data_IF_329102257766
#
_entry.id   IF_329102257766
#
_cell.length_a   1.000
_cell.length_b   1.000
_cell.length_c   1.000
_cell.angle_alpha   90.00
_cell.angle_beta   90.00
_cell.angle_gamma   90.00
#
_symmetry.space_group_name_H-M   'P 1'
#
loop_
_entity.id
_entity.type
_entity.pdbx_description
1 polymer ?
#
# COMPACT_ATOMS: atom_id res chain seq x y z
N UNK A 1 -16.78 -12.76 -7.06
CA UNK A 1 -16.69 -11.59 -6.66
C UNK A 1 -15.28 -11.84 -7.59
N UNK A 2 -14.43 -12.85 -6.70
CA UNK A 2 -13.12 -13.09 -7.19
C UNK A 2 -12.95 -12.95 -8.75
N UNK A 3 -13.34 -14.14 -9.12
CA UNK A 3 -13.35 -14.74 -10.92
C UNK A 3 -14.16 -13.14 -11.46
N UNK A 4 -14.54 -12.54 -10.95
CA UNK A 4 -14.79 -11.34 -11.70
C UNK A 4 -13.89 -10.20 -12.20
N UNK A 5 -13.00 -10.20 -11.12
CA UNK A 5 -11.66 -9.18 -10.82
C UNK A 5 -10.56 -10.16 -11.65
N UNK A 6 -10.24 -11.62 -11.52
CA UNK A 6 -9.17 -11.73 -12.26
C UNK A 6 -9.40 -12.30 -13.88
N UNK A 7 -10.62 -12.10 -14.01
CA UNK A 7 -11.05 -12.55 -15.69
C UNK A 7 -11.47 -11.59 -16.48
N UNK A 8 -12.29 -10.65 -16.00
CA UNK A 8 -13.14 -9.48 -16.46
C UNK A 8 -12.86 -8.10 -16.07
N UNK A 9 -12.18 -7.82 -15.35
CA UNK A 9 -11.68 -6.36 -14.87
C UNK A 9 -10.52 -6.03 -15.64
N UNK A 10 -10.51 -5.17 -16.74
CA UNK A 10 -9.48 -4.80 -17.36
C UNK A 10 -8.38 -3.84 -16.87
N UNK A 11 -9.04 -3.26 -15.63
CA UNK A 11 -7.36 -2.45 -14.76
C UNK A 11 -6.75 -3.33 -14.02
N UNK A 12 -6.99 -4.70 -14.13
CA UNK A 12 -5.90 -5.49 -13.51
C UNK A 12 -5.44 -6.27 -14.27
N UNK A 13 -4.29 -6.33 -13.82
CA UNK A 13 -3.24 -7.19 -15.23
C UNK A 13 -2.58 -8.71 -14.23
N UNK A 14 -3.59 -9.89 -14.83
CA UNK A 14 -3.51 -11.01 -14.11
C UNK A 14 -3.12 -11.99 -14.76
N UNK A 15 -2.60 -13.11 -14.26
CA UNK A 15 -1.88 -14.17 -14.76
C UNK A 15 -2.60 -15.57 -13.80
N UNK A 16 -3.71 -16.13 -14.05
CA UNK A 16 -3.44 -16.84 -12.59
C UNK A 16 -3.01 -18.43 -13.00
N UNK A 17 -2.57 -19.11 -13.83
CA UNK A 17 -1.71 -19.58 -14.21
C UNK A 17 0.00 -19.65 -14.11
N UNK A 18 0.45 -18.34 -13.82
CA UNK A 18 1.68 -18.30 -12.93
C UNK A 18 1.49 -17.71 -11.25
N UNK A 19 0.19 -17.63 -11.23
CA UNK A 19 -0.46 -17.64 -9.96
C UNK A 19 -0.33 -15.53 -9.28
N UNK A 20 -0.34 -15.21 -10.45
CA UNK A 20 -0.32 -13.42 -10.25
C UNK A 20 -2.42 -13.18 -10.66
N UNK A 21 -3.01 -12.99 -8.97
CA UNK A 21 -3.98 -12.66 -8.91
C UNK A 21 -4.58 -12.01 -8.18
N UNK A 22 -5.47 -11.78 -7.62
CA UNK A 22 -6.21 -11.13 -6.20
C UNK A 22 -7.52 -12.00 -6.01
N UNK A 23 -7.11 -11.72 -4.29
CA UNK A 23 -8.15 -12.33 -3.41
C UNK A 23 -9.16 -11.17 -2.79
N UNK A 24 -9.99 -11.28 -2.90
CA UNK A 24 -10.98 -9.74 -2.64
C UNK A 24 -11.91 -10.56 -1.18
N UNK A 25 -11.44 -10.40 -0.46
CA UNK A 25 -12.83 -11.01 1.01
C UNK A 25 -13.54 -10.13 1.27
N UNK A 26 -14.50 -10.48 1.92
CA UNK A 26 -15.91 -10.00 2.17
C UNK A 26 -15.93 -8.19 2.86
N UNK A 27 -16.30 -7.43 2.75
CA UNK A 27 -16.30 -6.16 3.38
C UNK A 27 -15.00 -5.65 2.54
N UNK A 28 -14.77 -6.08 1.42
CA UNK A 28 -14.02 -5.08 0.48
C UNK A 28 -13.89 -4.27 -0.63
N UNK A 29 -14.05 -3.33 -0.87
CA UNK A 29 -14.25 -2.56 -2.17
C UNK A 29 -13.15 -2.08 -2.95
N UNK A 30 -13.46 -2.32 -4.23
CA UNK A 30 -11.85 -1.73 -5.27
C UNK A 30 -12.53 -0.89 -6.33
N UNK A 31 -12.45 0.36 -5.77
CA UNK A 31 -12.83 1.57 -6.82
C UNK A 31 -11.61 1.62 -7.61
N UNK A 32 -11.49 1.79 -8.78
CA UNK A 32 -10.55 1.41 -9.82
C UNK A 32 -10.92 2.07 -11.45
N UNK A 33 -10.43 3.46 -11.85
CA UNK A 33 -10.58 4.12 -12.60
C UNK A 33 -10.60 3.73 -13.88
N UNK A 34 -11.43 4.11 -15.35
CA UNK A 34 -11.08 3.11 -15.97
C UNK A 34 -9.85 2.99 -16.90
N UNK A 35 -8.80 4.01 -16.47
CA UNK A 35 -7.53 4.35 -17.01
C UNK A 35 -6.52 3.90 -15.92
N UNK A 36 -6.97 2.79 -14.73
CA UNK A 36 -6.41 2.85 -13.46
C UNK A 36 -5.69 1.29 -14.32
N UNK A 37 -3.87 1.21 -13.46
CA UNK A 37 -3.69 -0.20 -13.47
C UNK A 37 -3.35 -0.87 -12.38
N UNK A 38 -4.09 -1.76 -12.06
CA UNK A 38 -3.30 -2.87 -10.93
C UNK A 38 -2.24 -3.87 -11.60
N UNK A 39 -1.16 -4.54 -11.36
CA UNK A 39 -0.53 -4.54 -12.23
C UNK A 39 0.35 -5.81 -10.71
N UNK A 40 -0.61 -7.19 -10.96
CA UNK A 40 0.06 -8.34 -10.44
C UNK A 40 1.39 -9.35 -11.01
N UNK A 41 2.25 -9.28 -10.60
CA UNK A 41 3.09 -9.83 -10.55
C UNK A 41 3.65 -11.39 -9.66
N UNK A 42 2.59 -11.19 -8.77
CA UNK A 42 2.41 -12.17 -7.55
C UNK A 42 1.25 -11.87 -6.70
N UNK A 43 0.38 -13.03 -5.93
CA UNK A 43 -0.75 -13.14 -5.25
C UNK A 43 -0.94 -11.62 -4.40
N UNK A 44 -2.45 -11.30 -4.80
CA UNK A 44 -2.50 -9.75 -3.79
C UNK A 44 -3.32 -10.42 -3.38
N UNK A 45 -3.59 -10.22 -1.75
CA UNK A 45 -4.92 -10.80 -0.51
C UNK A 45 -5.30 -9.53 0.36
N UNK A 46 -6.74 -9.23 0.14
CA UNK A 46 -7.16 -8.10 0.65
C UNK A 46 -8.44 -8.80 1.71
N UNK A 47 -8.25 -8.16 2.81
CA UNK A 47 -9.10 -8.24 3.83
C UNK A 47 -9.10 -9.51 4.63
N UNK A 48 -7.89 -9.93 4.54
CA UNK A 48 -7.52 -11.18 5.46
C UNK A 48 -7.72 -11.46 6.51
N UNK A 49 -8.09 -12.60 7.39
CA UNK A 49 -8.27 -12.88 8.83
C UNK A 49 -9.36 -11.64 9.16
N UNK A 50 -10.49 -11.45 8.34
CA UNK A 50 -11.54 -11.16 9.59
C UNK A 50 -12.03 -11.61 10.46
N UNK A 51 -12.54 -11.09 11.73
CA UNK A 51 -12.98 -11.32 13.05
C UNK A 51 -14.14 -11.43 12.51
N UNK A 52 -14.73 -12.85 12.73
CA UNK A 52 -16.50 -13.24 12.67
C UNK A 52 -17.32 -11.78 13.38
N UNK A 53 -18.27 -11.16 12.67
CA UNK A 53 -19.23 -10.43 12.87
C UNK A 53 -18.84 -9.42 12.94
N UNK A 54 -17.63 -8.69 12.39
CA UNK A 54 -16.98 -7.30 12.42
C UNK A 54 -17.26 -7.10 10.36
N UNK A 55 -17.94 -5.60 10.63
CA UNK A 55 -17.95 -4.97 9.04
C UNK A 55 -17.33 -4.07 8.94
N UNK A 56 -15.80 -4.11 9.63
CA UNK A 56 -15.07 -3.28 9.17
C UNK A 56 -14.74 -3.08 7.78
N UNK A 57 -14.50 -2.37 7.06
CA UNK A 57 -14.15 -2.59 5.68
C UNK A 57 -13.19 -2.38 5.29
N UNK A 58 -12.90 -2.72 3.84
CA UNK A 58 -11.08 -2.48 3.22
C UNK A 58 -11.48 -1.55 2.00
N UNK A 59 -10.86 -0.90 1.61
CA UNK A 59 -10.77 -0.16 0.65
C UNK A 59 -9.47 0.31 -0.96
N UNK A 60 -9.77 -0.60 -1.73
CA UNK A 60 -8.42 -0.17 -2.79
C UNK A 60 -9.11 0.76 -4.06
N UNK A 61 -8.49 2.38 -3.73
CA UNK A 61 -9.02 3.18 -4.80
C UNK A 61 -7.76 3.52 -5.84
N UNK A 62 -7.77 3.32 -6.86
CA UNK A 62 -6.95 3.78 -8.09
C UNK A 62 -7.55 4.56 -9.14
N UNK A 63 -6.84 6.04 -8.87
CA UNK A 63 -7.62 6.96 -9.74
C UNK A 63 -7.27 7.03 -11.11
N UNK A 64 -7.43 8.16 -11.59
CA UNK A 64 -6.81 8.29 -13.46
C UNK A 64 -5.84 8.10 -13.09
N UNK A 65 -4.88 7.05 -14.87
CA UNK A 65 -3.74 7.31 -14.73
C UNK A 65 -2.50 6.73 -13.29
N UNK A 66 -3.14 6.34 -11.83
CA UNK A 66 -2.97 6.04 -10.91
C UNK A 66 -2.44 4.14 -11.41
N UNK A 67 -1.32 4.28 -10.81
CA UNK A 67 -0.28 2.45 -10.82
C UNK A 67 -0.35 2.08 -9.69
N UNK A 68 -1.16 0.90 -9.19
CA UNK A 68 -0.37 0.10 -8.56
C UNK A 68 0.52 -1.40 -8.48
N UNK A 69 1.29 -1.74 -8.34
CA UNK A 69 2.30 -3.20 -8.48
C UNK A 69 2.85 -3.89 -7.53
N UNK A 70 2.23 -5.06 -7.56
CA UNK A 70 3.11 -6.40 -6.35
C UNK A 70 3.79 -7.13 -7.10
N UNK A 71 4.99 -6.80 -7.04
CA UNK A 71 6.49 -7.44 -7.78
C UNK A 71 6.96 -8.67 -7.70
N UNK A 72 6.80 -8.87 -6.18
CA UNK A 72 7.17 -10.44 -6.03
C UNK A 72 6.45 -11.14 -5.03
N UNK A 73 6.88 -12.31 -4.77
CA UNK A 73 5.97 -13.33 -3.98
C UNK A 73 4.70 -13.05 -3.63
N UNK A 74 4.20 -12.86 -2.30
CA UNK A 74 2.59 -12.70 -2.15
C UNK A 74 2.17 -11.09 -0.95
N UNK A 75 1.19 -10.72 -1.13
CA UNK A 75 0.84 -9.22 -0.62
C UNK A 75 0.14 -9.83 -0.29
N UNK A 76 -0.39 -9.54 1.55
CA UNK A 76 -1.21 -9.95 2.44
C UNK A 76 -2.05 -8.58 3.27
N UNK A 77 -2.76 -7.92 3.03
CA UNK A 77 -3.49 -6.67 3.74
C UNK A 77 -4.63 -7.44 5.16
N UNK A 78 -4.69 -7.20 5.76
CA UNK A 78 -5.64 -7.69 6.64
C UNK A 78 -7.05 -6.66 6.69
N UNK A 79 -7.94 -7.00 7.23
CA UNK A 79 -9.28 -6.14 7.12
C UNK A 79 -8.88 -4.89 7.37
N UNK A 80 -9.55 -4.02 7.17
CA UNK A 80 -9.95 -2.17 7.93
C UNK A 80 -8.71 -1.47 7.03
N UNK A 81 -8.55 -1.98 5.61
CA UNK A 81 -7.05 -1.56 5.72
C UNK A 81 -7.67 -0.05 4.37
N UNK A 82 -7.39 0.94 4.06
CA UNK A 82 -7.27 2.27 2.84
C UNK A 82 -6.58 2.72 2.46
N UNK A 83 -6.04 1.55 0.92
CA UNK A 83 -5.09 2.51 0.12
C UNK A 83 -5.50 2.50 -0.97
N UNK A 84 -5.23 4.06 -0.99
CA UNK A 84 -5.53 5.17 -1.96
C UNK A 84 -3.91 5.17 -2.99
N UNK A 85 -3.99 5.15 -4.42
CA UNK A 85 -3.21 5.66 -5.13
C UNK A 85 -3.82 6.83 -6.32
N UNK A 86 -3.58 8.70 -5.58
CA UNK A 86 -4.05 9.56 -6.23
C UNK A 86 -4.19 9.64 -8.01
N UNK A 87 -4.18 10.03 -8.78
CA UNK A 87 -4.33 10.48 -9.99
C UNK A 87 -2.60 10.41 -10.79
N UNK A 88 -2.39 9.64 -11.25
CA UNK A 88 -0.83 9.66 -11.87
C UNK A 88 0.17 9.14 -10.83
N UNK A 89 -0.42 8.82 -10.12
CA UNK A 89 0.58 8.42 -8.39
C UNK A 89 0.95 7.01 -9.36
N UNK A 90 2.27 6.13 -8.46
CA UNK A 90 2.62 5.18 -8.80
C UNK A 90 2.92 4.40 -7.01
N UNK A 91 2.40 3.25 -6.51
CA UNK A 91 2.87 2.59 -5.63
C UNK A 91 3.10 1.24 -6.07
N UNK A 92 4.24 0.84 -5.77
CA UNK A 92 5.09 -0.04 -5.74
C UNK A 92 5.32 -1.09 -4.76
N UNK A 93 5.32 -2.24 -4.45
CA UNK A 93 4.80 -3.23 -2.83
C UNK A 93 5.89 -4.54 -3.81
N UNK A 94 7.00 -4.70 -2.82
CA UNK A 94 8.00 -5.80 -3.06
C UNK A 94 7.59 -6.98 -3.03
N UNK A 95 6.32 -7.40 -1.86
CA UNK A 95 5.93 -8.57 -1.61
C UNK A 95 6.55 -9.65 -0.39
N UNK A 96 6.25 -10.67 -0.35
CA UNK A 96 6.55 -11.74 0.90
C UNK A 96 6.36 -11.13 1.87
N UNK A 97 5.35 -10.04 2.33
CA UNK A 97 4.75 -9.45 3.32
C UNK A 97 3.34 -9.53 3.52
N UNK A 98 2.85 -9.22 4.89
CA UNK A 98 1.83 -9.01 5.67
C UNK A 98 1.57 -7.40 5.80
N UNK A 99 0.45 -6.76 6.37
CA UNK A 99 0.12 -5.46 6.72
C UNK A 99 -0.75 -5.97 7.77
N UNK A 100 -0.78 -5.45 8.76
CA UNK A 100 -2.10 -6.31 9.72
C UNK A 100 -3.15 -4.93 9.57
N UNK A 101 -4.00 -5.45 10.65
CA UNK A 101 -5.28 -4.47 10.19
C UNK A 101 -5.65 -2.68 10.56
N UNK A 102 -6.30 -2.33 9.66
CA UNK A 102 -6.31 -0.80 9.41
C UNK A 102 -5.04 -0.31 9.06
N UNK A 103 -4.54 -0.52 7.99
CA UNK A 103 -3.71 -0.28 7.54
C UNK A 103 -3.87 1.17 6.62
N UNK A 104 -3.32 2.32 6.55
CA UNK A 104 -3.52 3.62 5.81
C UNK A 104 -2.53 3.62 4.90
N UNK A 105 -2.59 3.69 3.65
CA UNK A 105 -1.89 4.13 2.48
C UNK A 105 -2.39 5.40 1.80
N UNK A 106 -1.72 6.05 1.62
CA UNK A 106 -2.02 7.40 0.69
C UNK A 106 -0.63 7.69 -0.19
N UNK A 107 -1.06 7.11 -1.67
CA UNK A 107 0.73 7.55 -2.40
C UNK A 107 -0.28 8.58 -3.87
N UNK A 108 -0.16 9.83 -3.15
CA UNK A 108 -0.49 11.04 -4.29
C UNK A 108 0.89 11.17 -5.47
N UNK A 109 2.20 10.71 -5.27
CA UNK A 109 3.37 10.56 -6.21
C UNK A 109 4.07 9.46 -6.61
N UNK A 110 4.49 8.72 -5.25
CA UNK A 110 5.60 7.54 -5.65
C UNK A 110 5.89 7.20 -3.99
N UNK A 111 5.27 5.88 -3.82
CA UNK A 111 5.79 5.20 -2.81
C UNK A 111 6.03 4.07 -3.29
N UNK A 112 7.41 3.50 -2.82
CA UNK A 112 7.86 1.96 -2.83
C UNK A 112 8.49 1.14 -1.57
N UNK A 113 7.95 0.12 -2.07
CA UNK A 113 7.99 -0.60 -0.40
C UNK A 113 9.23 -2.09 -0.99
N UNK A 114 10.49 -2.27 0.01
CA UNK A 114 10.83 -3.54 -0.41
C UNK A 114 9.74 -5.04 -0.24
N UNK A 115 11.04 -5.79 -0.37
CA UNK A 115 10.30 -7.38 -0.22
C UNK A 115 10.46 -7.30 1.07
N UNK A 116 9.51 -8.38 1.48
CA UNK A 116 9.65 -8.57 3.35
C UNK A 116 9.70 -7.82 4.11
N UNK A 117 9.46 -6.32 3.95
CA UNK A 117 8.57 -5.22 4.78
C UNK A 117 7.64 -5.81 4.48
N UNK A 118 7.28 -5.93 6.35
CA UNK A 118 6.15 -5.72 7.09
C UNK A 118 5.48 -5.01 7.64
N UNK A 119 4.17 -4.86 8.44
CA UNK A 119 4.10 -3.93 8.96
C UNK A 119 2.59 -4.24 9.87
N UNK A 120 2.80 -3.84 10.90
CA UNK A 120 2.11 -4.09 12.32
C UNK A 120 0.41 -3.46 12.43
N UNK A 121 -0.50 -3.47 13.50
CA UNK A 121 -1.66 -2.55 13.29
C UNK A 121 -1.62 -1.02 13.69
N UNK A 122 -3.05 -0.54 12.46
CA UNK A 122 -3.00 1.01 12.35
C UNK A 122 -1.55 1.18 11.82
N UNK A 123 -0.74 0.65 10.97
CA UNK A 123 0.48 1.91 10.35
C UNK A 123 -0.28 2.55 9.48
N UNK A 124 0.53 3.89 8.79
CA UNK A 124 0.20 4.92 8.43
C UNK A 124 1.27 5.33 7.64
N UNK A 125 1.26 4.93 5.94
CA UNK A 125 1.89 5.76 5.52
C UNK A 125 1.21 6.69 4.48
N UNK A 126 1.81 7.90 3.55
CA UNK A 126 1.64 9.09 3.09
C UNK A 126 2.66 9.68 2.93
N UNK A 127 2.84 9.31 1.66
CA UNK A 127 3.65 10.53 0.47
C UNK A 127 3.08 12.41 0.45
N UNK A 128 2.16 12.64 1.11
CA UNK A 128 1.62 13.94 0.80
C UNK A 128 0.91 14.51 1.88
N UNK A 129 0.93 15.84 1.92
CA UNK A 129 0.15 16.45 3.21
C UNK A 129 -1.58 16.64 3.15
N UNK A 130 -2.12 15.84 2.61
CA UNK A 130 -3.38 16.07 2.08
C UNK A 130 -3.76 16.80 1.46
N UNK A 131 -4.99 17.58 1.76
CA UNK A 131 -5.36 19.03 1.52
C UNK A 131 -4.96 19.90 1.49
N UNK A 132 -3.64 20.24 2.14
CA UNK A 132 -3.30 20.98 2.97
C UNK A 132 -2.19 21.95 1.66
N UNK A 133 -3.21 22.90 1.50
CA UNK A 133 -2.47 23.91 0.35
C UNK A 133 -1.53 25.55 0.97
N UNK A 134 -0.11 24.83 0.82
CA UNK A 134 0.35 26.13 1.65
C UNK A 134 1.20 26.93 0.38
N UNK A 135 0.72 28.15 0.06
CA UNK A 135 1.01 29.32 -0.93
C UNK A 135 2.89 29.50 -0.45
N UNK A 136 4.00 28.98 -0.25
CA UNK A 136 5.36 29.00 0.14
C UNK A 136 5.84 29.04 -1.31
N UNK A 137 7.10 29.37 -1.63
CA UNK A 137 8.23 29.23 -2.69
C UNK A 137 8.46 28.20 -1.94
N UNK A 138 8.86 26.89 -3.24
CA UNK A 138 9.41 25.71 -2.84
C UNK A 138 8.51 24.32 -1.75
N UNK A 139 7.78 24.61 -1.52
CA UNK A 139 6.69 24.01 -0.77
C UNK A 139 5.95 22.82 -1.94
N UNK A 140 6.72 21.73 -1.51
CA UNK A 140 5.98 20.19 -1.75
C UNK A 140 4.58 19.93 -1.60
N UNK A 141 3.70 19.36 -2.53
CA UNK A 141 2.47 18.56 -1.11
C UNK A 141 2.53 17.59 -1.11
N UNK A 142 3.61 16.80 -2.52
CA UNK A 142 4.08 15.30 -1.85
C UNK A 142 5.37 15.00 -2.24
N UNK A 143 6.10 13.88 -1.44
CA UNK A 143 7.59 13.72 -1.63
C UNK A 143 7.59 12.33 -1.50
N UNK A 144 8.22 11.93 -2.67
CA UNK A 144 8.48 10.18 -2.47
C UNK A 144 8.59 9.76 -1.07
N UNK A 145 8.57 8.30 -1.02
CA UNK A 145 8.86 7.49 -0.18
C UNK A 145 9.42 6.84 -0.69
N UNK A 146 10.16 5.99 0.11
CA UNK A 146 11.18 4.66 -0.05
C UNK A 146 11.60 3.89 1.14
N UNK A 147 11.04 2.70 1.18
CA UNK A 147 11.00 1.75 2.06
C UNK A 147 11.30 0.57 1.61
N UNK A 148 12.90 -0.24 2.35
CA UNK A 148 13.62 -0.90 1.34
C UNK A 148 13.36 -2.23 1.97
N UNK A 149 14.29 -3.39 1.81
CA UNK A 149 13.55 -4.46 1.88
C UNK A 149 13.86 -5.17 3.74
N UNK A 150 13.15 -5.68 3.66
CA UNK A 150 13.37 -6.18 5.79
C UNK A 150 12.90 -5.23 6.27
N UNK A 151 12.53 -4.31 6.50
CA UNK A 151 11.85 -3.23 7.00
C UNK A 151 10.45 -3.97 7.95
N UNK A 152 10.65 -3.66 9.15
CA UNK A 152 9.43 -3.72 10.37
C UNK A 152 8.63 -2.60 10.76
N UNK A 153 7.84 -2.35 10.10
CA UNK A 153 6.94 -1.16 10.57
C UNK A 153 6.25 -1.60 11.90
N UNK A 154 6.61 -1.36 12.78
CA UNK A 154 5.67 -2.01 14.41
C UNK A 154 4.15 -1.03 14.15
N UNK A 155 3.25 -1.44 15.12
CA UNK A 155 1.88 -0.73 15.35
C UNK A 155 1.83 0.09 15.71
N UNK A 156 1.19 1.30 15.18
CA UNK A 156 0.46 2.85 15.03
C UNK A 156 1.78 3.50 14.61
N UNK A 157 2.61 2.94 13.95
CA UNK A 157 3.89 4.31 13.27
C UNK A 157 3.46 4.87 12.39
N UNK A 158 3.51 6.57 11.73
CA UNK A 158 3.33 6.89 10.79
C UNK A 158 4.79 7.19 9.87
N UNK A 159 4.34 7.20 8.79
CA UNK A 159 5.78 7.46 7.17
C UNK A 159 5.23 8.07 6.91
N UNK A 160 5.84 10.01 7.37
CA UNK A 160 5.83 10.91 6.14
C UNK A 160 6.49 10.98 4.95
N UNK A 161 6.16 11.93 4.48
CA UNK A 161 6.40 12.26 3.07
C UNK A 161 7.83 12.65 2.94
N UNK A 162 8.35 12.56 2.05
CA UNK A 162 9.97 12.71 1.81
C UNK A 162 11.02 11.79 2.46
N UNK A 163 10.10 10.40 3.56
CA UNK A 163 11.13 9.26 4.02
C UNK A 163 11.71 8.55 3.45
N UNK A 164 12.87 7.88 3.54
CA UNK A 164 13.88 6.68 3.10
C UNK A 164 14.32 6.32 4.39
N UNK A 165 13.71 5.02 4.67
CA UNK A 165 13.96 3.64 5.66
C UNK A 165 14.42 2.78 4.77
N UNK A 166 15.90 2.59 5.06
CA UNK A 166 17.08 1.76 4.76
C UNK A 166 17.17 0.36 5.36
N UNK A 167 17.30 -1.05 4.76
CA UNK A 167 17.36 -2.26 4.64
C UNK A 167 17.49 -2.23 6.37
N UNK A 168 16.57 -3.26 6.88
CA UNK A 168 16.87 -4.03 7.93
C UNK A 168 16.25 -2.92 9.25
N UNK A 169 15.68 -2.39 9.46
CA UNK A 169 15.16 -1.39 9.92
C UNK A 169 14.10 -1.47 10.53
N UNK A 170 13.98 -1.42 12.20
CA UNK A 170 12.64 -1.14 12.65
C UNK A 170 11.78 -0.11 13.27
N UNK A 171 11.34 0.30 12.76
CA UNK A 171 10.63 1.11 13.43
C UNK A 171 9.28 1.24 14.33
N UNK A 172 9.77 1.37 15.45
CA UNK A 172 8.90 1.67 16.67
C UNK A 172 7.53 2.16 17.23
N UNK A 173 6.79 1.64 17.82
CA UNK A 173 5.33 2.04 17.83
C UNK A 173 5.55 2.92 18.09
N UNK A 174 4.19 3.64 17.65
CA UNK A 174 4.00 4.96 17.80
C UNK A 174 4.68 5.98 17.46
N UNK A 175 5.56 5.92 16.60
CA UNK A 175 6.57 6.96 16.13
C UNK A 175 6.06 7.84 14.54
N UNK A 176 6.21 8.60 14.46
CA UNK A 176 6.03 9.36 13.56
C UNK A 176 7.66 9.86 12.91
N UNK A 177 7.89 9.36 11.87
CA UNK A 177 8.80 9.22 10.74
C UNK A 177 8.85 9.87 9.70
N UNK A 178 10.09 10.95 9.80
CA UNK A 178 10.04 11.80 8.55
C UNK A 178 12.08 12.04 8.28
N UNK A 179 12.22 11.65 6.89
CA UNK A 179 13.70 11.72 6.70
C UNK A 179 14.47 10.29 6.46
N UNK A 180 15.85 10.37 7.02
CA UNK A 180 16.51 9.19 6.59
C UNK A 180 16.28 8.55 8.27
N UNK A 181 16.14 6.81 8.02
CA UNK A 181 15.94 6.10 8.72
C UNK A 181 17.41 4.81 8.22
N UNK A 182 18.50 5.00 9.11
CA UNK A 182 19.69 3.89 8.70
C UNK A 182 19.56 2.96 8.32
N UNK A 183 20.32 1.85 7.48
CA UNK A 183 19.65 0.67 7.87
C UNK A 183 19.78 -0.16 9.61
N UNK A 184 19.50 -1.02 9.66
CA UNK A 184 19.40 -2.38 11.19
C UNK A 184 19.63 -0.94 12.15
N UNK A 185 18.80 -0.64 12.52
CA UNK A 185 18.37 0.98 13.27
C UNK A 185 17.23 0.28 14.28
#
# INVERSE_FOLDING_TARGET
KNMRYNLFCRQIETDILERKFIIINKYCTLDLHPKAKLVLNAPFIMGYKRIEGSKLESRLLIEENGRMEIKYGSYTVYYGADIQVFKGAHLEIGGDASVNVGLNLICANHISIGRWTGGGRNVTIRDNNGEHHISIRGYKTSIPIVIKEHVWLTENCTIMPGTTIEAGAIISARSVVQGHVPSFS
#
